data_IF_783083432756
#
_entry.id   IF_783083432756
#
_cell.length_a   1.000
_cell.length_b   1.000
_cell.length_c   1.000
_cell.angle_alpha   90.00
_cell.angle_beta   90.00
_cell.angle_gamma   90.00
#
_symmetry.space_group_name_H-M   'P 1'
#
loop_
_entity.id
_entity.type
_entity.pdbx_description
1 polymer ?
#
# COMPACT_ATOMS: atom_id res chain seq x y z
N UNK A 1 42.37 50.65 1.28
CA UNK A 1 41.65 50.46 0.10
C UNK A 1 41.55 48.79 -0.01
N UNK A 2 41.08 48.22 0.08
CA UNK A 2 39.60 47.55 -0.67
C UNK A 2 40.30 46.11 -1.24
N UNK A 3 39.75 45.10 -1.67
CA UNK A 3 39.18 44.37 -0.67
C UNK A 3 39.14 42.74 -1.27
N UNK A 4 38.80 41.88 -0.29
CA UNK A 4 38.61 40.47 -0.12
C UNK A 4 37.57 40.24 -1.13
N UNK A 5 37.76 38.98 -1.94
CA UNK A 5 37.00 38.88 -3.12
C UNK A 5 37.29 37.37 -2.61
N UNK A 6 37.12 36.25 -1.69
CA UNK A 6 36.17 35.00 -1.85
C UNK A 6 35.29 34.71 -2.76
N UNK A 7 35.45 33.77 -4.01
CA UNK A 7 34.22 33.44 -4.55
C UNK A 7 34.01 31.82 -4.35
N UNK A 8 33.07 31.92 -3.11
CA UNK A 8 32.38 30.67 -2.88
C UNK A 8 31.35 30.86 -3.68
N UNK A 9 31.02 30.00 -4.84
CA UNK A 9 30.14 29.80 -5.59
C UNK A 9 29.19 28.70 -4.90
N UNK A 10 28.80 29.26 -3.55
CA UNK A 10 27.80 28.01 -3.23
C UNK A 10 26.35 27.68 -4.32
N UNK A 11 26.61 26.71 -5.30
CA UNK A 11 25.49 25.83 -5.88
C UNK A 11 24.60 25.19 -4.89
N UNK A 12 23.71 25.87 -3.89
CA UNK A 12 22.66 25.23 -3.42
C UNK A 12 21.79 24.80 -4.57
N UNK A 13 21.81 23.56 -5.14
CA UNK A 13 20.67 23.10 -6.03
C UNK A 13 19.73 22.99 -4.96
N UNK A 14 19.01 23.74 -4.53
CA UNK A 14 17.91 22.98 -4.38
C UNK A 14 16.85 22.30 -5.28
N UNK A 15 16.77 21.00 -4.81
CA UNK A 15 15.87 19.93 -5.70
C UNK A 15 14.60 20.41 -5.19
N UNK A 16 13.68 21.41 -5.51
CA UNK A 16 12.51 21.59 -5.05
C UNK A 16 12.05 19.81 -5.45
N UNK A 17 11.89 19.43 -4.71
CA UNK A 17 10.73 18.06 -4.67
C UNK A 17 9.07 18.12 -5.22
N UNK A 18 9.30 18.62 -5.78
CA UNK A 18 7.68 18.83 -6.44
C UNK A 18 6.70 17.29 -6.26
N UNK A 19 6.56 16.74 -4.72
CA UNK A 19 5.78 16.24 -4.64
C UNK A 19 4.45 16.68 -5.25
N UNK A 20 4.03 15.98 -6.27
CA UNK A 20 2.91 16.32 -7.28
C UNK A 20 1.93 15.90 -6.67
N UNK A 21 1.23 16.22 -5.51
CA UNK A 21 0.42 15.62 -4.61
C UNK A 21 -1.37 15.26 -5.57
N UNK A 22 -1.33 14.20 -5.66
CA UNK A 22 -2.23 13.40 -6.48
C UNK A 22 -3.59 13.75 -6.54
N UNK A 23 -4.15 14.09 -6.89
CA UNK A 23 -5.79 14.42 -7.23
C UNK A 23 -6.54 13.32 -6.74
N UNK A 24 -7.18 12.94 -5.88
CA UNK A 24 -8.56 12.03 -5.87
C UNK A 24 -9.19 11.25 -6.85
N UNK A 25 -9.67 11.97 -8.00
CA UNK A 25 -9.64 11.45 -9.12
C UNK A 25 -8.74 10.30 -9.68
N UNK A 26 -7.57 11.32 -9.79
CA UNK A 26 -6.43 9.83 -9.95
C UNK A 26 -5.99 9.11 -9.79
N UNK A 27 -6.22 8.99 -8.01
CA UNK A 27 -5.49 7.89 -7.35
C UNK A 27 -6.81 6.58 -8.10
N UNK A 28 -8.22 7.34 -8.24
CA UNK A 28 -8.83 6.73 -8.34
C UNK A 28 -9.20 5.96 -9.76
N UNK A 29 -8.64 6.68 -10.70
CA UNK A 29 -8.78 5.82 -11.90
C UNK A 29 -7.02 4.65 -12.02
N UNK A 30 -6.66 5.12 -11.35
CA UNK A 30 -5.26 4.38 -11.12
C UNK A 30 -5.48 3.30 -10.32
N UNK A 31 -6.44 3.14 -9.51
CA UNK A 31 -7.01 1.79 -8.47
C UNK A 31 -8.08 0.81 -9.45
N UNK A 32 -8.42 1.63 -10.63
CA UNK A 32 -9.29 0.91 -11.48
C UNK A 32 -8.65 0.58 -12.59
N UNK A 33 -7.85 0.52 -13.08
CA UNK A 33 -6.43 0.31 -14.02
C UNK A 33 -5.55 -1.19 -13.07
N UNK A 34 -5.53 -0.71 -11.91
CA UNK A 34 -4.84 -2.06 -11.52
C UNK A 34 -5.76 -3.32 -10.64
N UNK A 35 -7.55 -2.53 -11.07
CA UNK A 35 -8.50 -3.67 -10.64
C UNK A 35 -8.67 -4.21 -12.03
N UNK A 36 -8.71 -3.40 -13.05
CA UNK A 36 -8.40 -4.08 -14.88
C UNK A 36 -7.45 -5.33 -14.99
N UNK A 37 -6.37 -5.53 -14.32
CA UNK A 37 -4.94 -6.00 -14.34
C UNK A 37 -5.95 -7.13 -13.65
N UNK A 38 -6.18 -7.37 -12.49
CA UNK A 38 -6.52 -8.59 -11.23
C UNK A 38 -7.69 -9.33 -12.37
N UNK A 39 -8.86 -8.13 -12.93
CA UNK A 39 -10.05 -9.11 -13.43
C UNK A 39 -9.26 -10.06 -14.77
N UNK A 40 -8.49 -9.67 -16.06
CA UNK A 40 -7.92 -9.94 -16.62
C UNK A 40 -6.69 -11.05 -16.56
N UNK A 41 -6.66 -11.69 -15.15
CA UNK A 41 -5.82 -12.34 -14.50
C UNK A 41 -4.34 -12.07 -14.72
N UNK A 42 -3.89 -11.00 -15.20
CA UNK A 42 -2.60 -10.51 -15.25
C UNK A 42 -1.80 -10.13 -13.31
N UNK A 43 -1.83 -10.79 -12.76
CA UNK A 43 -1.83 -10.86 -11.08
C UNK A 43 -0.42 -10.45 -10.58
N UNK A 44 0.35 -10.55 -11.65
CA UNK A 44 1.93 -10.00 -11.71
C UNK A 44 1.88 -8.15 -12.13
N UNK A 45 1.31 -8.22 -12.92
CA UNK A 45 1.10 -6.79 -13.50
C UNK A 45 0.45 -5.83 -12.54
N UNK A 46 -0.90 -6.63 -11.80
CA UNK A 46 -1.98 -6.16 -11.52
C UNK A 46 -1.07 -5.43 -9.61
N UNK A 47 -0.54 -6.29 -9.20
CA UNK A 47 0.36 -6.37 -8.15
C UNK A 47 1.53 -4.73 -7.88
N UNK A 48 2.24 -5.31 -9.28
CA UNK A 48 2.86 -3.89 -10.01
C UNK A 48 2.62 -2.84 -9.60
N UNK A 49 0.73 -2.92 -10.14
CA UNK A 49 0.05 -1.37 -10.54
C UNK A 49 -0.25 -1.33 -9.14
N UNK A 50 -0.27 -2.14 -8.24
CA UNK A 50 -1.07 -1.59 -6.63
C UNK A 50 -0.15 -1.17 -6.05
N UNK A 51 1.63 -1.45 -5.94
CA UNK A 51 2.49 -1.22 -5.48
C UNK A 51 2.72 -0.11 -5.95
N UNK A 52 2.81 0.60 -7.23
CA UNK A 52 3.06 1.90 -7.74
C UNK A 52 2.19 2.92 -6.95
N UNK A 53 1.06 2.81 -7.12
CA UNK A 53 0.01 3.32 -6.64
C UNK A 53 0.60 4.01 -4.46
N UNK A 54 1.19 3.23 -3.89
CA UNK A 54 1.61 3.42 -2.97
C UNK A 54 2.65 4.76 -2.77
N UNK A 55 3.36 4.55 -3.72
CA UNK A 55 4.02 6.42 -3.85
C UNK A 55 3.28 7.97 -3.82
N UNK A 56 1.77 7.62 -3.66
CA UNK A 56 0.75 8.59 -3.36
C UNK A 56 -0.14 8.00 -2.32
N UNK A 57 0.76 7.46 -0.72
CA UNK A 57 0.16 7.03 0.30
C UNK A 57 -0.27 7.84 0.91
N UNK A 58 -0.13 9.06 1.23
CA UNK A 58 -0.02 10.36 1.67
C UNK A 58 -0.96 11.12 1.64
N UNK A 59 -1.26 10.92 0.05
CA UNK A 59 -2.67 11.40 -0.84
C UNK A 59 -4.07 10.81 -0.77
N UNK A 60 -4.00 9.33 -0.35
CA UNK A 60 -5.34 8.66 -0.07
C UNK A 60 -5.57 8.74 1.11
N UNK A 61 -7.47 8.90 0.96
CA UNK A 61 -7.58 8.63 2.26
C UNK A 61 -7.99 7.26 2.57
N UNK A 62 -8.53 6.84 3.45
CA UNK A 62 -8.70 5.81 4.73
C UNK A 62 -8.83 4.26 3.65
N UNK A 63 -10.56 4.59 2.73
CA UNK A 63 -10.69 3.78 1.69
C UNK A 63 -9.87 3.19 0.86
N UNK A 64 -9.12 4.20 0.00
CA UNK A 64 -8.64 4.08 -0.89
C UNK A 64 -7.02 3.39 -0.23
N UNK A 65 -6.73 3.40 0.43
CA UNK A 65 -5.65 3.00 1.38
C UNK A 65 -5.94 1.29 1.74
N UNK A 66 -7.20 1.60 2.46
CA UNK A 66 -7.44 0.34 3.01
C UNK A 66 -7.72 -1.20 1.45
N UNK A 67 -8.34 -0.46 0.85
CA UNK A 67 -8.34 -1.42 -0.43
C UNK A 67 -7.65 -1.64 -1.32
N UNK A 68 -6.66 -0.61 -1.37
CA UNK A 68 -5.13 -0.75 -2.40
C UNK A 68 -4.43 -1.51 -1.20
N UNK A 69 -4.03 -1.66 0.36
CA UNK A 69 -3.50 -2.86 0.68
C UNK A 69 -4.02 -4.24 1.04
N UNK A 70 -5.77 -4.12 0.88
CA UNK A 70 -6.29 -5.57 0.84
C UNK A 70 -5.99 -6.24 -0.55
N UNK A 71 -5.67 -5.09 -1.75
CA UNK A 71 -5.55 -5.79 -2.95
C UNK A 71 -4.34 -6.62 -3.46
N UNK A 72 -3.23 -6.24 -2.49
CA UNK A 72 -1.67 -6.12 -2.46
C UNK A 72 -2.04 -7.58 -1.64
N UNK A 73 -2.54 -7.56 -0.28
CA UNK A 73 -2.72 -8.97 0.12
C UNK A 73 -3.16 -10.04 -0.63
N UNK A 74 -4.16 -9.59 -0.91
CA UNK A 74 -4.86 -11.04 -2.00
C UNK A 74 -3.96 -11.11 -2.90
N UNK A 75 -3.22 -9.91 -3.84
CA UNK A 75 -2.87 -11.13 -4.94
C UNK A 75 -1.16 -11.23 -4.06
N UNK A 76 -0.91 -10.66 -3.39
CA UNK A 76 0.51 -11.61 -2.60
C UNK A 76 -0.11 -12.88 -2.00
N UNK A 77 -1.20 -13.77 -1.76
CA UNK A 77 -1.80 -14.64 -1.20
C UNK A 77 -1.67 -15.91 -3.03
N UNK A 78 -2.01 -15.21 -4.21
CA UNK A 78 -2.21 -15.20 -5.29
C UNK A 78 -0.91 -15.77 -5.82
N UNK A 79 0.03 -14.75 -5.79
CA UNK A 79 1.03 -15.01 -6.43
C UNK A 79 2.09 -16.18 -4.97
N UNK A 80 1.81 -16.32 -4.28
CA UNK A 80 2.22 -17.28 -3.28
C UNK A 80 3.55 -16.78 -2.27
N UNK A 81 3.57 -15.35 -2.42
CA UNK A 81 4.99 -14.54 -1.61
C UNK A 81 4.22 -14.09 -0.56
N UNK A 82 5.14 -15.53 0.78
CA UNK A 82 4.82 -14.92 2.04
C UNK A 82 5.34 -13.43 2.52
N UNK A 83 6.01 -13.11 2.33
CA UNK A 83 6.67 -11.72 2.61
C UNK A 83 5.83 -10.98 2.36
N UNK A 84 5.52 -10.66 1.47
CA UNK A 84 4.54 -9.43 0.32
C UNK A 84 3.27 -9.78 1.49
N UNK A 85 2.77 -10.94 1.76
CA UNK A 85 1.55 -10.98 2.47
C UNK A 85 1.87 -10.94 4.05
N UNK A 86 2.80 -11.11 4.27
CA UNK A 86 2.95 -10.43 5.94
C UNK A 86 3.28 -9.05 5.84
N UNK A 87 3.59 -8.99 5.13
CA UNK A 87 4.30 -6.98 4.94
C UNK A 87 2.87 -6.36 4.90
N UNK A 88 1.79 -6.63 3.78
CA UNK A 88 0.81 -6.07 3.39
C UNK A 88 -0.20 -6.24 4.42
N UNK A 89 -0.41 -7.68 4.41
CA UNK A 89 -1.43 -8.11 6.12
C UNK A 89 -0.92 -6.98 7.33
N UNK A 90 -0.20 -6.91 7.76
CA UNK A 90 0.19 -6.37 8.71
C UNK A 90 -0.62 -4.74 8.96
N UNK A 91 0.04 -4.48 7.48
CA UNK A 91 -0.61 -2.73 7.35
C UNK A 91 -2.13 -2.99 7.37
N UNK A 92 -2.42 -3.67 6.50
CA UNK A 92 -3.89 -3.54 6.61
C UNK A 92 -4.41 -3.48 7.78
N UNK A 93 -4.36 -4.32 8.30
CA UNK A 93 -4.69 -4.39 10.19
C UNK A 93 -4.47 -3.36 11.08
N UNK A 94 -2.67 -3.09 10.51
CA UNK A 94 -2.90 -1.73 11.45
C UNK A 94 -3.54 -0.86 11.17
N UNK A 95 -4.23 -0.20 9.96
CA UNK A 95 -5.02 0.89 9.28
C UNK A 95 -6.53 0.78 9.75
N UNK A 96 -6.84 -0.57 9.78
CA UNK A 96 -8.87 -0.45 10.15
C UNK A 96 -9.07 -1.24 11.11
N UNK A 97 -8.23 -1.81 12.33
CA UNK A 97 -8.37 -2.38 13.48
C UNK A 97 -9.35 -2.00 14.78
N UNK A 98 -8.80 -0.53 14.55
CA UNK A 98 -9.34 0.33 15.32
C UNK A 98 -10.16 1.00 14.70
N UNK A 99 -10.56 1.57 13.82
CA UNK A 99 -11.97 2.21 13.14
C UNK A 99 -12.83 1.80 12.89
N UNK A 100 -13.95 2.71 13.58
CA UNK A 100 -15.58 2.22 13.83
C UNK A 100 -16.00 1.79 11.99
N UNK A 101 -15.96 2.44 11.16
CA UNK A 101 -16.57 2.22 10.49
C UNK A 101 -15.90 1.12 9.59
N UNK A 102 -15.11 0.49 9.77
CA UNK A 102 -14.08 -1.02 9.61
C UNK A 102 -14.34 -2.06 10.61
N UNK A 103 -15.41 -2.17 11.36
CA UNK A 103 -15.21 -3.43 12.47
C UNK A 103 -15.46 -4.15 12.08
N UNK A 104 -16.74 -4.39 10.78
CA UNK A 104 -17.35 -5.08 10.27
C UNK A 104 -16.12 -6.33 9.31
N UNK A 105 -15.16 -5.09 8.63
CA UNK A 105 -14.15 -5.30 7.54
C UNK A 105 -12.66 -6.15 8.34
N UNK A 106 -12.70 -5.42 9.57
CA UNK A 106 -11.46 -6.12 10.07
C UNK A 106 -12.27 -7.56 10.59
N UNK A 107 -13.48 -7.68 11.51
CA UNK A 107 -13.65 -9.47 11.65
C UNK A 107 -13.59 -10.20 10.67
N UNK A 108 -14.07 -9.60 9.64
CA UNK A 108 -14.19 -10.71 8.23
C UNK A 108 -12.29 -11.04 7.64
N UNK A 109 -11.46 -9.84 7.80
CA UNK A 109 -10.30 -10.01 7.55
C UNK A 109 -9.77 -10.91 8.65
N UNK A 110 -9.64 -11.09 9.87
CA UNK A 110 -9.58 -11.81 10.98
C UNK A 110 -9.67 -12.69 10.85
N UNK A 111 -10.85 -13.59 10.46
CA UNK A 111 -11.53 -14.43 10.54
C UNK A 111 -10.55 -15.65 9.51
N UNK A 112 -10.71 -14.65 8.01
CA UNK A 112 -10.17 -15.05 6.87
C UNK A 112 -8.61 -15.44 6.87
N UNK A 113 -7.90 -14.63 7.95
CA UNK A 113 -6.38 -14.85 8.14
C UNK A 113 -6.16 -15.77 9.28
N UNK A 114 -6.82 -16.45 10.18
CA UNK A 114 -6.61 -16.89 11.12
C UNK A 114 -7.14 -18.41 11.03
N UNK A 115 -8.35 -18.62 10.16
CA UNK A 115 -9.61 -19.71 10.76
C UNK A 115 -10.32 -20.40 9.47
N UNK A 116 -9.92 -19.93 8.04
CA UNK A 116 -10.47 -19.90 6.82
C UNK A 116 -9.85 -20.77 5.99
N UNK A 117 -10.20 -22.36 5.89
CA UNK A 117 -8.86 -23.24 5.16
C UNK A 117 -8.42 -22.59 3.55
N UNK A 118 -8.78 -21.43 3.05
CA UNK A 118 -8.52 -20.77 1.89
C UNK A 118 -6.94 -19.80 1.57
N UNK A 119 -7.04 -19.97 3.50
CA UNK A 119 -6.02 -19.19 3.95
C UNK A 119 -4.71 -20.11 4.96
N UNK A 120 -5.29 -21.27 4.91
CA UNK A 120 -4.54 -22.16 5.96
C UNK A 120 -2.64 -22.29 5.59
N UNK A 121 -2.46 -22.17 4.13
CA UNK A 121 -1.01 -21.72 4.57
C UNK A 121 -0.16 -20.62 4.58
N UNK A 122 -0.78 -19.43 4.76
CA UNK A 122 -0.25 -18.52 5.42
C UNK A 122 -0.77 -18.11 6.46
N UNK A 123 -1.59 -18.78 7.23
CA UNK A 123 -1.97 -18.58 8.38
C UNK A 123 -0.47 -18.28 9.72
N UNK A 124 0.65 -18.95 9.69
CA UNK A 124 1.24 -19.14 10.50
C UNK A 124 2.25 -17.29 10.43
N UNK A 125 1.95 -17.00 9.19
CA UNK A 125 2.65 -15.35 9.42
C UNK A 125 1.65 -14.14 10.27
N UNK A 126 0.71 -14.59 10.21
CA UNK A 126 -0.27 -13.81 11.26
C UNK A 126 -0.52 -14.10 12.45
N UNK A 127 0.47 -15.07 13.16
CA UNK A 127 0.26 -15.74 14.43
C UNK A 127 0.08 -14.78 15.19
N UNK A 128 0.94 -13.43 15.01
CA UNK A 128 0.90 -12.21 16.05
C UNK A 128 -0.81 -11.90 16.64
N UNK A 129 -1.52 -11.97 15.48
CA UNK A 129 -3.21 -11.69 14.97
C UNK A 129 -4.27 -12.33 15.47
N UNK A 130 -3.68 -13.86 15.43
CA UNK A 130 -4.72 -14.86 15.55
C UNK A 130 -4.48 -15.55 16.77
N UNK A 131 -5.30 -15.37 17.70
CA UNK A 131 -5.61 -15.47 19.33
C UNK A 131 -6.53 -16.21 19.54
#
# INVERSE_FOLDING_TARGET
MSKLHFHLISFLLIASSFAHAATKNQIDELIYKALELTTKKEFSNSKTAYTALLKYEADMNLSQLANTYKSLLELSYILNNKEDAKYFGNKLISLIKNEPDYVQFYKRLNYRLCSSDDWSKFQYVFNDHCG
#
